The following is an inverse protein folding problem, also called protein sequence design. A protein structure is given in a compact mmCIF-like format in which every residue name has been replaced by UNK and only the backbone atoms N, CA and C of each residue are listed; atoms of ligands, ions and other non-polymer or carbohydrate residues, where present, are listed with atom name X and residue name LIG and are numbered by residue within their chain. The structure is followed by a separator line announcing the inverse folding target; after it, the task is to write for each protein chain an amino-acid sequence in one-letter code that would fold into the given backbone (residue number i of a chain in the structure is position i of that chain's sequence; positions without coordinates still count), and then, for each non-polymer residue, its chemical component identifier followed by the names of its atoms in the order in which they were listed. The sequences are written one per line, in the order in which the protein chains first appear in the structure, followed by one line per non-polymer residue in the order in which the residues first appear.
data_IF_639534723821
#
_entry.id   IF_639534723821
#
_cell.length_a   1.000
_cell.length_b   1.000
_cell.length_c   1.000
_cell.angle_alpha   90.00
_cell.angle_beta   90.00
_cell.angle_gamma   90.00
#
_symmetry.space_group_name_H-M   'P 1'
#
loop_
_entity.id
_entity.type
_entity.pdbx_description
1 polymer ?
#
# COMPACT_ATOMS: atom_id res chain seq x y z
N UNK A 1 -33.46 -33.21 15.27
CA UNK A 1 -32.83 -33.76 14.06
C UNK A 1 -32.97 -32.33 13.03
N UNK A 2 -31.78 -32.29 12.30
CA UNK A 2 -32.02 -31.19 11.22
C UNK A 2 -31.91 -29.96 10.90
N UNK A 3 -31.11 -28.92 11.25
CA UNK A 3 -30.49 -28.29 10.14
C UNK A 3 -31.54 -27.05 9.64
N UNK A 4 -31.59 -25.86 10.03
CA UNK A 4 -31.68 -24.86 9.08
C UNK A 4 -30.48 -23.67 9.48
N UNK A 5 -29.42 -23.99 8.19
CA UNK A 5 -28.62 -22.88 8.26
C UNK A 5 -28.92 -22.01 7.32
N UNK A 6 -28.27 -20.66 7.88
CA UNK A 6 -27.96 -19.50 7.96
C UNK A 6 -28.34 -18.66 6.21
N UNK A 7 -29.23 -17.75 6.01
CA UNK A 7 -28.96 -16.58 5.39
C UNK A 7 -27.91 -15.52 5.62
N UNK A 8 -27.40 -15.06 4.38
CA UNK A 8 -25.45 -15.13 4.85
C UNK A 8 -24.94 -13.72 5.13
N UNK A 9 -24.06 -13.98 6.16
CA UNK A 9 -23.18 -12.62 5.94
C UNK A 9 -22.30 -11.88 4.76
N UNK A 10 -22.77 -10.64 4.81
CA UNK A 10 -21.92 -10.26 3.40
C UNK A 10 -21.27 -9.57 4.50
N UNK A 11 -19.37 -10.31 4.15
CA UNK A 11 -18.41 -9.54 4.39
C UNK A 11 -17.98 -9.00 3.53
N UNK A 12 -17.26 -7.24 3.96
CA UNK A 12 -16.44 -6.75 3.14
C UNK A 12 -15.23 -7.05 2.30
N UNK A 13 -15.54 -6.99 1.29
CA UNK A 13 -14.42 -7.35 0.75
C UNK A 13 -13.04 -6.28 0.80
N UNK A 14 -12.18 -6.31 1.72
CA UNK A 14 -10.92 -6.21 1.82
C UNK A 14 -9.91 -6.20 0.33
N UNK A 15 -9.83 -5.68 -0.51
CA UNK A 15 -9.13 -5.45 -1.46
C UNK A 15 -7.33 -4.88 -0.83
N UNK A 16 -6.90 -5.79 -0.51
CA UNK A 16 -5.46 -5.28 -0.12
C UNK A 16 -4.65 -5.11 -1.47
N UNK A 17 -4.19 -4.09 -2.05
CA UNK A 17 -3.30 -3.91 -3.45
C UNK A 17 -2.39 -3.40 -2.76
N UNK A 18 -1.48 -4.41 -3.09
CA UNK A 18 0.48 -4.20 -2.54
C UNK A 18 1.00 -4.26 -4.16
N UNK A 19 0.75 -3.31 -4.79
CA UNK A 19 1.15 -2.42 -6.26
C UNK A 19 2.87 -2.76 -6.14
N UNK A 20 3.05 -3.91 -6.69
CA UNK A 20 4.67 -4.02 -6.84
C UNK A 20 4.58 -4.26 -8.67
N UNK A 21 5.34 -3.08 -9.24
CA UNK A 21 5.25 -2.73 -10.87
C UNK A 21 6.54 -3.26 -10.77
N UNK A 22 6.90 -4.04 -11.66
CA UNK A 22 8.36 -4.72 -12.12
C UNK A 22 8.03 -4.23 -13.89
N UNK A 23 7.87 -3.48 -14.78
CA UNK A 23 8.15 -3.74 -16.24
C UNK A 23 9.76 -3.97 -16.59
N UNK A 24 10.22 -5.26 -16.75
CA UNK A 24 11.37 -5.25 -17.68
C UNK A 24 10.98 -6.10 -18.83
N UNK A 25 11.28 -5.48 -20.16
CA UNK A 25 11.43 -5.90 -21.35
C UNK A 25 12.44 -7.41 -21.31
N UNK A 26 12.21 -8.42 -21.37
CA UNK A 26 12.68 -9.59 -21.01
C UNK A 26 12.08 -10.85 -22.04
N UNK A 27 12.65 -11.09 -23.72
CA UNK A 27 12.10 -11.90 -24.54
C UNK A 27 12.34 -13.20 -23.79
N UNK A 28 11.71 -14.06 -22.97
CA UNK A 28 11.86 -14.98 -22.68
C UNK A 28 11.02 -16.05 -23.65
N UNK A 29 11.99 -16.89 -24.96
CA UNK A 29 11.29 -18.06 -25.27
C UNK A 29 11.15 -19.02 -24.66
N UNK A 30 9.85 -18.83 -24.19
CA UNK A 30 9.39 -20.58 -23.04
C UNK A 30 8.83 -21.64 -23.90
N UNK A 31 9.15 -22.76 -24.52
CA UNK A 31 8.98 -23.97 -25.04
C UNK A 31 7.85 -24.20 -23.99
N UNK A 32 7.12 -24.34 -23.92
CA UNK A 32 5.87 -24.84 -22.75
C UNK A 32 5.01 -25.37 -23.86
N UNK A 33 4.88 -26.56 -23.35
CA UNK A 33 3.20 -27.16 -24.09
C UNK A 33 2.32 -26.74 -23.88
N UNK A 34 1.79 -26.22 -24.64
CA UNK A 34 0.06 -25.87 -24.80
C UNK A 34 -1.29 -26.39 -24.48
N UNK A 35 -0.60 -26.85 -23.10
CA UNK A 35 -2.12 -27.57 -22.51
C UNK A 35 -3.72 -26.70 -22.74
N UNK A 36 -4.40 -27.43 -23.16
CA UNK A 36 -5.91 -26.43 -24.08
C UNK A 36 -6.28 -25.88 -22.31
N UNK A 37 -6.29 -24.83 -21.99
CA UNK A 37 -6.95 -24.21 -20.99
C UNK A 37 -8.37 -24.83 -20.98
N UNK A 38 -8.38 -25.35 -20.07
CA UNK A 38 -9.97 -26.64 -19.62
C UNK A 38 -10.78 -25.26 -19.47
N UNK A 39 -11.88 -25.00 -20.46
CA UNK A 39 -13.06 -23.97 -20.11
C UNK A 39 -13.82 -24.84 -19.22
N UNK A 40 -14.63 -24.27 -18.08
CA UNK A 40 -15.41 -25.20 -16.78
C UNK A 40 -16.86 -24.81 -17.25
N UNK A 41 -17.41 -25.87 -17.35
CA UNK A 41 -18.87 -25.58 -17.49
C UNK A 41 -19.42 -24.83 -16.60
N UNK A 42 -20.58 -23.84 -16.81
CA UNK A 42 -21.54 -23.61 -15.78
C UNK A 42 -21.82 -24.06 -14.74
N UNK A 43 -22.07 -25.79 -14.69
CA UNK A 43 -22.12 -26.59 -13.23
C UNK A 43 -20.84 -27.10 -12.70
N UNK A 44 -19.36 -26.76 -13.62
CA UNK A 44 -18.53 -26.33 -12.72
C UNK A 44 -18.08 -25.41 -12.50
N UNK A 45 -18.38 -24.46 -12.84
CA UNK A 45 -17.90 -23.36 -11.92
C UNK A 45 -19.03 -22.99 -10.97
N UNK A 46 -20.38 -23.36 -11.10
CA UNK A 46 -21.08 -23.48 -9.58
C UNK A 46 -20.78 -24.08 -8.09
N UNK A 47 -20.05 -25.68 -8.96
CA UNK A 47 -19.43 -26.55 -7.81
C UNK A 47 -18.00 -25.97 -7.72
N UNK A 48 -17.33 -25.00 -7.96
CA UNK A 48 -15.54 -24.93 -8.59
C UNK A 48 -15.49 -24.77 -6.72
N UNK A 49 -14.72 -25.31 -5.64
CA UNK A 49 -14.65 -24.37 -4.66
C UNK A 49 -13.31 -23.10 -4.81
N UNK A 50 -14.00 -22.46 -4.80
CA UNK A 50 -13.15 -21.04 -4.67
C UNK A 50 -12.41 -21.08 -3.55
N UNK A 51 -11.68 -22.22 -3.26
CA UNK A 51 -10.85 -22.41 -2.14
C UNK A 51 -9.25 -21.15 -2.38
N UNK A 52 -9.94 -20.21 -1.73
CA UNK A 52 -8.75 -19.30 -1.50
C UNK A 52 -8.25 -19.12 -0.04
N UNK A 53 -6.92 -19.66 -0.64
CA UNK A 53 -6.37 -20.40 0.79
C UNK A 53 -6.48 -18.99 1.85
N UNK A 54 -7.11 -19.20 2.58
CA UNK A 54 -7.80 -17.84 3.56
C UNK A 54 -6.42 -18.41 4.64
N UNK A 55 -5.27 -18.10 4.30
CA UNK A 55 -4.30 -17.96 5.39
C UNK A 55 -3.64 -16.78 5.47
N UNK A 56 -4.21 -15.44 5.07
CA UNK A 56 -3.62 -14.26 5.37
C UNK A 56 -4.00 -13.91 6.82
N UNK A 57 -3.53 -14.18 7.90
CA UNK A 57 -3.03 -13.56 8.98
C UNK A 57 -3.22 -12.13 8.30
N UNK A 58 -4.24 -11.64 9.09
CA UNK A 58 -4.47 -9.59 8.95
C UNK A 58 -3.06 -8.85 9.37
N UNK A 59 -2.37 -8.08 9.15
CA UNK A 59 -1.33 -7.38 9.15
C UNK A 59 -1.15 -6.95 10.39
N UNK A 60 -0.51 -7.39 11.56
CA UNK A 60 -0.81 -6.59 12.62
C UNK A 60 0.35 -5.33 12.24
N UNK A 61 -0.74 -3.95 12.85
CA UNK A 61 -0.05 -2.57 12.64
C UNK A 61 -0.26 -2.05 14.41
N UNK A 62 0.85 -1.68 14.46
CA UNK A 62 1.25 -0.97 15.93
C UNK A 62 1.96 0.50 15.41
N UNK A 63 1.37 1.42 16.84
CA UNK A 63 2.49 2.66 16.33
C UNK A 63 3.94 2.28 16.88
N UNK A 64 4.70 3.43 16.36
CA UNK A 64 6.21 3.30 16.24
C UNK A 64 6.28 3.41 17.73
N UNK A 65 7.63 2.61 17.86
CA UNK A 65 8.42 2.31 19.41
C UNK A 65 9.29 2.99 19.39
N UNK A 66 9.79 3.79 20.75
CA UNK A 66 11.06 4.37 20.57
C UNK A 66 12.17 3.82 20.26
N UNK A 67 12.31 2.68 19.70
CA UNK A 67 13.42 2.44 19.14
C UNK A 67 13.18 2.59 17.76
N UNK A 68 11.85 2.35 17.04
CA UNK A 68 11.77 2.51 16.09
C UNK A 68 11.84 4.02 15.04
N UNK A 69 11.27 4.94 16.11
CA UNK A 69 11.13 6.59 16.19
C UNK A 69 13.07 6.76 16.30
N UNK A 70 13.68 6.32 17.06
CA UNK A 70 15.26 6.48 16.62
C UNK A 70 15.91 5.80 15.48
N UNK A 71 16.08 5.36 14.98
CA UNK A 71 16.25 4.33 13.86
C UNK A 71 15.42 5.12 12.44
N UNK A 72 14.26 6.23 12.58
CA UNK A 72 13.87 6.92 11.74
C UNK A 72 14.85 7.85 11.56
N UNK A 73 14.57 8.56 12.99
CA UNK A 73 15.71 9.87 12.92
C UNK A 73 17.26 9.54 12.87
N UNK A 74 17.82 8.48 12.85
CA UNK A 74 19.38 8.86 12.68
C UNK A 74 18.73 8.75 11.17
N UNK A 75 18.35 7.96 10.67
CA UNK A 75 18.18 7.93 8.90
C UNK A 75 17.85 9.28 7.94
N UNK A 76 17.36 10.09 9.09
CA UNK A 76 16.96 11.32 8.29
C UNK A 76 18.11 12.47 8.61
N UNK A 77 18.93 11.94 9.73
CA UNK A 77 20.38 13.11 9.87
C UNK A 77 21.13 12.15 9.10
N UNK A 78 21.22 11.05 8.22
CA UNK A 78 22.30 10.53 7.37
C UNK A 78 21.99 11.18 5.95
N UNK A 79 21.18 11.65 5.63
CA UNK A 79 20.10 12.03 4.52
C UNK A 79 20.71 13.58 4.36
N UNK A 80 20.19 13.94 5.40
CA UNK A 80 20.76 15.78 5.66
C UNK A 80 21.64 16.02 5.91
N UNK A 81 22.64 15.16 6.38
CA UNK A 81 24.24 15.37 6.38
C UNK A 81 24.34 14.83 4.68
N UNK A 82 24.29 14.13 4.18
CA UNK A 82 24.82 13.92 2.62
C UNK A 82 24.34 14.88 1.84
N UNK A 83 22.85 15.69 2.06
CA UNK A 83 22.18 16.96 1.02
C UNK A 83 23.07 17.76 1.71
N UNK A 84 23.64 18.10 2.85
CA UNK A 84 24.68 19.41 3.17
C UNK A 84 25.85 18.88 2.68
N UNK A 85 26.84 18.28 2.80
CA UNK A 85 27.96 17.78 2.37
C UNK A 85 27.95 18.10 0.46
N UNK A 86 27.02 17.79 -0.26
CA UNK A 86 26.78 17.29 -1.41
C UNK A 86 26.60 18.23 -2.41
N UNK A 87 24.99 18.97 -2.16
CA UNK A 87 24.51 20.17 -2.55
C UNK A 87 24.60 21.32 -2.01
N UNK A 88 25.45 21.30 -0.79
CA UNK A 88 25.23 22.77 0.40
C UNK A 88 24.11 23.14 0.41
N UNK A 89 22.77 22.32 0.83
CA UNK A 89 21.55 22.58 1.46
C UNK A 89 21.72 22.42 2.99
N UNK A 90 21.39 23.54 3.27
CA UNK A 90 21.74 23.27 5.02
C UNK A 90 20.68 22.17 5.83
N UNK A 91 19.76 22.55 5.31
CA UNK A 91 18.07 21.53 5.93
C UNK A 91 17.26 21.64 4.79
N UNK A 92 16.44 20.12 5.05
CA UNK A 92 15.27 19.76 4.59
C UNK A 92 14.13 20.30 4.97
N UNK A 93 12.97 20.73 4.65
CA UNK A 93 11.87 21.68 5.13
C UNK A 93 11.09 20.46 5.48
N UNK A 94 11.04 19.15 4.68
CA UNK A 94 10.02 17.64 4.83
C UNK A 94 8.78 18.31 4.24
N UNK A 95 8.80 19.58 3.11
CA UNK A 95 7.92 19.43 2.14
C UNK A 95 7.69 19.32 0.87
N UNK A 96 6.68 19.20 -0.45
CA UNK A 96 7.00 18.67 -1.43
C UNK A 96 7.87 20.01 -2.15
N UNK A 97 8.79 21.21 -1.85
CA UNK A 97 9.40 21.55 -2.56
C UNK A 97 11.53 20.33 -2.69
N UNK A 98 11.61 19.44 -1.56
CA UNK A 98 12.35 19.55 -1.38
C UNK A 98 12.57 18.14 -2.24
N UNK A 99 11.59 17.79 -2.99
CA UNK A 99 11.48 16.57 -3.93
C UNK A 99 12.36 17.27 -4.68
N UNK A 100 13.24 18.15 -5.72
CA UNK A 100 13.92 18.87 -6.26
C UNK A 100 15.17 18.17 -5.81
N UNK A 101 15.11 18.77 -4.49
CA UNK A 101 16.77 18.57 -3.76
C UNK A 101 17.48 17.01 -3.63
N UNK A 102 16.19 15.79 -3.17
CA UNK A 102 16.19 14.26 -3.18
C UNK A 102 16.55 14.01 -4.82
N UNK A 103 16.11 14.63 -5.79
CA UNK A 103 16.39 14.28 -7.20
C UNK A 103 17.87 14.36 -7.52
N UNK A 104 18.07 16.02 -7.32
CA UNK A 104 19.49 16.00 -7.25
C UNK A 104 20.45 15.00 -6.84
N UNK A 105 20.22 14.72 -5.87
CA UNK A 105 20.83 13.74 -4.72
C UNK A 105 21.34 12.59 -5.46
N UNK A 106 19.82 11.97 -6.17
CA UNK A 106 20.39 10.59 -6.78
C UNK A 106 20.92 11.13 -8.27
N UNK A 107 20.34 12.04 -9.17
CA UNK A 107 21.14 12.48 -10.24
C UNK A 107 22.60 12.77 -10.25
N UNK A 108 23.00 12.89 -9.54
CA UNK A 108 24.36 13.20 -8.78
C UNK A 108 25.25 12.23 -8.49
N UNK A 109 24.43 10.73 -8.32
CA UNK A 109 25.31 9.71 -8.14
C UNK A 109 25.94 9.66 -6.71
N UNK A 110 25.51 10.50 -5.55
CA UNK A 110 25.88 10.65 -4.84
C UNK A 110 25.76 9.51 -3.83
N UNK A 111 24.87 8.31 -4.08
CA UNK A 111 24.51 7.29 -3.53
C UNK A 111 24.74 6.10 -4.00
N UNK A 112 25.68 5.17 -3.20
CA UNK A 112 26.57 4.59 -4.31
C UNK A 112 24.90 3.14 -4.31
N UNK A 113 24.77 2.91 -5.79
CA UNK A 113 24.10 1.44 -5.74
C UNK A 113 24.34 0.37 -4.77
N UNK A 114 25.43 0.42 -4.66
CA UNK A 114 25.62 -0.60 -3.35
C UNK A 114 25.09 -0.59 -1.56
N UNK A 115 24.96 0.63 -1.51
CA UNK A 115 24.61 1.25 -0.38
C UNK A 115 23.41 1.44 0.18
N UNK A 116 22.64 0.04 0.21
CA UNK A 116 21.03 -0.12 0.54
C UNK A 116 20.25 0.67 1.67
N UNK A 117 21.36 0.80 2.65
CA UNK A 117 20.94 1.95 4.50
C UNK A 117 20.68 2.88 3.75
N UNK A 118 21.68 3.77 2.66
CA UNK A 118 21.55 5.30 2.47
C UNK A 118 20.02 5.32 1.57
N UNK A 119 20.17 4.43 0.37
CA UNK A 119 18.84 4.21 -0.06
C UNK A 119 17.38 4.62 0.42
N UNK A 120 17.33 3.46 1.54
CA UNK A 120 16.52 3.20 2.02
C UNK A 120 16.59 4.94 3.29
N UNK A 121 17.07 5.05 4.08
CA UNK A 121 17.21 6.57 4.21
C UNK A 121 16.50 7.59 3.58
N UNK A 122 16.91 7.63 2.09
CA UNK A 122 16.01 8.39 1.43
C UNK A 122 14.95 8.35 0.98
N UNK A 123 14.54 6.84 1.58
CA UNK A 123 12.84 6.49 1.74
C UNK A 123 12.60 6.91 2.54
N UNK A 124 12.96 7.23 3.67
CA UNK A 124 12.50 8.04 5.08
C UNK A 124 12.33 8.89 4.64
N UNK A 125 13.25 10.02 4.46
CA UNK A 125 12.81 11.69 4.01
C UNK A 125 11.84 11.59 2.99
N UNK A 126 11.85 10.57 1.89
CA UNK A 126 10.67 11.01 1.06
C UNK A 126 9.16 10.33 1.43
N UNK A 127 9.06 9.94 2.55
CA UNK A 127 8.25 9.08 3.25
C UNK A 127 7.73 10.34 4.45
N UNK A 128 8.64 11.12 5.28
CA UNK A 128 8.42 12.36 5.24
C UNK A 128 7.71 13.53 4.88
N UNK A 129 7.70 13.49 3.37
CA UNK A 129 7.23 14.35 2.53
C UNK A 129 5.92 13.74 2.07
N UNK A 130 5.76 12.57 2.20
CA UNK A 130 4.59 12.01 1.76
C UNK A 130 3.17 12.07 2.90
N UNK A 131 4.09 11.71 4.51
CA UNK A 131 3.32 12.30 5.43
C UNK A 131 2.52 13.18 5.57
N UNK A 132 3.20 14.19 5.66
CA UNK A 132 3.01 15.64 5.35
C UNK A 132 2.16 15.89 4.62
N UNK A 133 2.15 15.81 3.14
CA UNK A 133 1.37 16.38 2.11
C UNK A 133 0.01 14.87 2.10
N UNK A 134 0.10 14.42 1.87
CA UNK A 134 -1.07 13.16 2.12
C UNK A 134 -1.74 12.77 3.37
N UNK A 135 -1.31 13.45 4.67
CA UNK A 135 -2.30 13.07 5.90
C UNK A 135 -2.02 11.53 6.21
N UNK A 136 -1.00 11.18 6.06
CA UNK A 136 0.21 9.92 6.47
C UNK A 136 0.38 9.92 8.06
N UNK A 137 0.17 8.16 8.32
CA UNK A 137 1.20 8.30 9.61
C UNK A 137 2.08 7.03 9.42
N UNK A 138 2.88 7.50 10.18
CA UNK A 138 3.99 6.10 9.96
C UNK A 138 3.57 5.39 11.09
N UNK A 139 3.17 4.08 10.86
CA UNK A 139 2.90 2.98 11.86
C UNK A 139 4.40 1.73 11.67
N UNK A 140 4.31 1.06 12.81
CA UNK A 140 5.10 -0.36 12.50
C UNK A 140 3.77 -1.23 11.65
N UNK A 141 4.41 -1.99 10.71
CA UNK A 141 3.82 -2.89 10.04
C UNK A 141 4.22 -4.44 10.09
N UNK A 142 3.66 -5.57 10.38
CA UNK A 142 4.76 -6.70 10.60
C UNK A 142 3.22 -7.80 9.89
N UNK A 143 3.66 -8.45 8.92
CA UNK A 143 3.38 -9.98 8.13
C UNK A 143 3.80 -10.99 8.23
N UNK A 144 3.24 -11.96 7.78
CA UNK A 144 4.50 -13.00 7.28
C UNK A 144 5.57 -13.34 6.79
N UNK A 145 6.49 -12.61 6.06
CA UNK A 145 7.85 -11.67 5.61
C UNK A 145 8.52 -11.07 7.11
N UNK A 146 7.61 -10.52 7.60
CA UNK A 146 8.39 -9.49 8.94
C UNK A 146 7.74 -8.59 8.77
N UNK A 147 8.68 -7.93 9.90
CA UNK A 147 8.79 -5.97 10.07
C UNK A 147 9.12 -5.47 9.06
N UNK A 148 8.16 -4.12 9.38
CA UNK A 148 8.34 -2.58 8.71
C UNK A 148 7.86 -1.79 8.41
N UNK A 149 8.55 -0.35 8.74
CA UNK A 149 8.19 1.11 8.99
C UNK A 149 7.13 1.57 7.65
N UNK A 150 6.19 1.74 7.75
CA UNK A 150 4.92 2.21 6.31
C UNK A 150 4.60 3.28 7.01
N UNK A 151 3.88 3.87 6.22
CA UNK A 151 2.73 4.88 6.01
C UNK A 151 1.46 4.19 5.87
N UNK A 152 0.52 5.28 6.74
CA UNK A 152 -0.85 4.20 6.67
C UNK A 152 -1.82 5.86 6.20
N UNK A 153 -2.26 5.73 5.65
CA UNK A 153 -4.15 6.21 5.45
C UNK A 153 -4.66 6.23 6.57
N UNK A 154 -5.32 7.16 7.41
CA UNK A 154 -6.15 7.29 8.37
C UNK A 154 -6.88 6.21 8.75
N UNK A 155 -5.93 5.50 9.14
CA UNK A 155 -6.63 4.54 10.16
C UNK A 155 -6.69 2.79 9.53
N UNK A 156 -6.65 2.71 8.08
CA UNK A 156 -7.46 2.18 7.01
C UNK A 156 -6.26 0.55 6.42
N UNK A 157 -7.18 -0.07 5.97
CA UNK A 157 -5.98 -0.89 5.77
C UNK A 157 -4.97 -0.41 4.30
N UNK A 158 -4.82 0.73 3.90
CA UNK A 158 -4.28 1.02 3.53
C UNK A 158 -2.81 1.82 3.26
N UNK A 159 -1.58 1.04 2.94
CA UNK A 159 -0.30 1.44 3.55
C UNK A 159 0.58 1.76 2.16
N UNK A 160 1.57 2.20 2.25
CA UNK A 160 2.87 3.10 1.64
C UNK A 160 4.13 2.34 2.22
N UNK A 161 5.05 1.65 1.35
CA UNK A 161 6.24 1.46 2.09
C UNK A 161 7.77 2.15 2.04
N UNK A 162 8.09 3.36 1.95
CA UNK A 162 8.84 4.07 1.19
C UNK A 162 10.08 3.97 1.14
N UNK A 163 10.49 3.29 2.71
CA UNK A 163 12.00 2.82 3.01
C UNK A 163 12.40 2.16 2.24
N UNK A 164 12.00 0.91 1.79
CA UNK A 164 12.50 0.03 0.63
C UNK A 164 12.17 0.22 -0.99
N UNK A 165 10.95 1.16 -0.92
CA UNK A 165 10.94 1.72 -2.41
C UNK A 165 12.11 2.05 -3.44
N UNK A 166 13.10 2.96 -3.08
CA UNK A 166 14.30 3.50 -3.62
C UNK A 166 15.31 2.35 -4.01
N UNK A 167 15.92 1.53 -2.48
CA UNK A 167 16.47 0.36 -2.94
C UNK A 167 16.05 -1.00 -3.60
N UNK A 168 14.94 -1.00 -4.33
CA UNK A 168 14.39 -2.29 -4.93
C UNK A 168 14.51 -1.91 -6.55
N UNK A 169 14.40 0.11 -6.76
CA UNK A 169 14.40 0.38 -7.71
C UNK A 169 16.16 0.37 -8.78
N UNK A 170 16.82 0.53 -7.70
CA UNK A 170 18.27 0.32 -7.68
C UNK A 170 18.66 -0.81 -8.07
N UNK A 171 18.46 -2.14 -7.43
CA UNK A 171 18.13 -3.24 -7.89
C UNK A 171 18.42 -3.61 -8.89
N UNK A 172 16.96 -3.28 -9.45
CA UNK A 172 16.39 -3.98 -10.33
C UNK A 172 16.98 -2.99 -11.84
N UNK A 173 17.59 -2.05 -11.82
CA UNK A 173 17.80 -1.04 -12.32
C UNK A 173 16.98 0.02 -12.95
N UNK A 174 15.92 0.12 -11.97
CA UNK A 174 15.16 0.95 -12.80
C UNK A 174 15.09 2.51 -12.36
N UNK A 175 14.73 3.34 -13.43
CA UNK A 175 15.37 5.01 -13.34
C UNK A 175 14.54 5.39 -11.94
N UNK A 176 15.00 6.41 -11.41
CA UNK A 176 14.19 7.28 -10.31
C UNK A 176 13.90 8.57 -10.74
N UNK A 177 12.71 8.94 -10.79
CA UNK A 177 12.22 10.15 -10.96
C UNK A 177 11.13 10.43 -9.74
N UNK A 178 11.89 11.11 -9.07
CA UNK A 178 11.45 11.43 -7.76
C UNK A 178 10.05 12.16 -7.50
N UNK A 179 9.89 13.26 -8.35
CA UNK A 179 8.57 13.86 -8.62
C UNK A 179 7.73 13.24 -8.88
N UNK A 180 7.55 12.32 -10.21
CA UNK A 180 7.09 11.63 -10.92
C UNK A 180 6.41 10.52 -9.79
N UNK A 181 7.30 9.61 -8.96
CA UNK A 181 7.23 8.55 -7.70
C UNK A 181 6.01 9.07 -6.81
N UNK A 182 6.32 10.83 -6.58
CA UNK A 182 5.02 11.45 -5.39
C UNK A 182 4.19 11.58 -6.30
N UNK A 183 4.21 11.86 -7.64
CA UNK A 183 2.81 12.54 -8.09
C UNK A 183 1.83 11.05 -8.18
N UNK A 184 2.84 9.81 -8.71
CA UNK A 184 2.02 8.88 -8.56
C UNK A 184 1.22 7.99 -7.36
N UNK A 185 1.71 7.89 -6.19
CA UNK A 185 1.66 7.80 -4.94
C UNK A 185 0.24 8.81 -4.43
N UNK A 186 0.36 9.98 -4.86
CA UNK A 186 -0.61 11.51 -4.65
C UNK A 186 -2.15 10.81 -5.06
N UNK A 187 -1.70 10.25 -6.12
CA UNK A 187 -2.86 9.73 -7.14
C UNK A 187 -3.42 8.04 -6.67
N UNK A 188 -2.43 7.20 -6.10
CA UNK A 188 -2.87 6.11 -5.57
C UNK A 188 -3.70 6.40 -4.13
N UNK A 189 -3.03 7.40 -3.45
CA UNK A 189 -3.82 8.06 -2.07
C UNK A 189 -5.22 8.41 -2.66
N UNK A 190 -5.34 9.21 -3.42
CA UNK A 190 -6.60 9.92 -3.67
C UNK A 190 -7.43 8.78 -4.26
N UNK A 191 -7.23 7.59 -4.87
CA UNK A 191 -7.86 5.98 -5.23
C UNK A 191 -8.89 5.98 -3.94
N UNK A 192 -7.50 6.06 -2.65
CA UNK A 192 -8.12 5.48 -0.94
C UNK A 192 -9.16 6.01 -1.00
N UNK A 193 -9.05 7.69 -0.78
CA UNK A 193 -10.43 8.49 -0.57
C UNK A 193 -11.29 8.04 -1.37
N UNK A 194 -11.50 7.85 -2.41
CA UNK A 194 -12.61 7.82 -3.12
C UNK A 194 -13.33 6.25 -2.60
N UNK A 195 -12.40 5.21 -2.73
CA UNK A 195 -12.81 4.35 -1.79
C UNK A 195 -13.92 4.22 -1.29
N UNK A 196 -12.67 4.40 0.55
CA UNK A 196 -13.52 4.76 1.22
C UNK A 196 -14.87 5.36 1.13
N UNK A 197 -15.10 6.48 0.24
CA UNK A 197 -16.20 7.03 0.65
C UNK A 197 -17.13 6.38 -0.28
N UNK A 198 -16.99 5.70 -1.00
CA UNK A 198 -17.79 4.27 -1.56
C UNK A 198 -18.48 3.27 -0.48
N UNK A 199 -17.55 3.20 0.52
CA UNK A 199 -17.82 1.94 0.99
C UNK A 199 -18.56 2.58 2.08
N UNK A 200 -18.27 3.55 2.62
CA UNK A 200 -18.96 4.92 3.68
C UNK A 200 -20.66 4.59 3.04
N UNK A 201 -20.85 4.91 1.49
CA UNK A 201 -22.00 4.83 0.63
C UNK A 201 -22.75 3.85 0.83
N UNK A 202 -22.35 2.61 0.43
CA UNK A 202 -22.52 1.36 0.71
C UNK A 202 -22.98 0.59 1.81
N UNK A 203 -22.22 1.26 3.12
CA UNK A 203 -22.48 1.15 4.38
C UNK A 203 -24.51 1.39 5.20
N UNK A 204 -24.00 2.63 4.28
CA UNK A 204 -25.10 3.61 4.97
C UNK A 204 -26.58 2.86 3.89
N UNK A 205 -26.24 2.57 2.99
CA UNK A 205 -27.38 2.20 1.76
C UNK A 205 -28.06 0.71 2.45
N UNK A 206 -27.09 -0.47 2.80
CA UNK A 206 -27.18 -1.18 3.40
C UNK A 206 -28.27 -0.98 4.96
N UNK A 207 -27.65 -0.10 5.73
CA UNK A 207 -28.53 0.23 7.23
C UNK A 207 -29.49 0.69 6.26
N UNK A 208 -29.73 1.21 5.51
CA UNK A 208 -31.22 1.81 5.27
C UNK A 208 -32.33 0.84 4.51
N UNK A 209 -31.48 0.26 4.07
CA UNK A 209 -32.43 -1.30 3.21
C UNK A 209 -32.90 -2.42 4.86
N UNK A 210 -32.17 -2.62 5.28
CA UNK A 210 -31.98 -3.26 7.20
C UNK A 210 -33.41 -2.60 7.82
N UNK A 211 -33.65 -1.22 7.55
CA UNK A 211 -34.39 -0.65 8.28
C UNK A 211 -35.69 -0.04 7.88
N UNK A 212 -35.66 -0.26 6.45
CA UNK A 212 -37.11 -0.48 5.60
C UNK A 212 -37.51 -1.68 5.47
N UNK A 213 -36.39 -3.08 5.74
CA UNK A 213 -37.05 -4.42 5.78
C UNK A 213 -37.66 -4.92 7.36
N UNK A 214 -37.49 -3.74 8.18
CA UNK A 214 -38.07 -3.81 9.77
C UNK A 214 -39.62 -3.31 9.56
N UNK A 215 -39.82 -2.78 8.18
CA UNK A 215 -41.47 -2.37 8.42
C UNK A 215 -42.09 -3.25 8.72
N UNK A 216 -42.54 -4.35 9.61
CA UNK A 216 -43.44 -5.21 9.66
C UNK A 216 -45.28 -4.62 8.80
N UNK A 217 -44.92 -5.59 7.57
CA UNK A 217 -46.56 -5.21 6.97
C UNK A 217 -47.65 -5.50 7.77
N UNK A 218 -48.15 -4.60 8.44
CA UNK A 218 -49.24 -5.38 9.09
C UNK A 218 -50.17 -5.12 8.56
N UNK A 219 -51.01 -6.42 8.13
CA UNK A 219 -52.22 -6.41 7.44
C UNK A 219 -53.10 -5.25 7.59
N UNK A 220 -53.96 -4.50 6.52
CA UNK A 220 -54.74 -3.49 7.11
C UNK A 220 -56.00 -4.19 8.20
N UNK A 221 -56.43 -3.76 9.38
CA UNK A 221 -57.16 -4.61 10.18
C UNK A 221 -58.67 -4.64 9.22
N UNK A 222 -58.55 -5.60 8.97
CA UNK A 222 -60.31 -6.54 8.16
C UNK A 222 -60.61 -5.34 7.29
#
# INVERSE_FOLDING_TARGET
MSYFRKAGSWLARSAMVCLVLCLSDGAWAEEGSGAPIPLLTEEQLTNYPFSIPVDETPPKVEELSVGEQFVLDSQRGDIEDLVARKLGVLYLKGSREDLSVLQRLVDGGYISSSRTNDWQSLGVVFGDILAEELDLRWVMYEDDLGESRALQFRKTQSFVFPVTMFSKRVQFGQTIDIPAIFVKIQKDVEGFVAFEAEKVRYDANERRLNLDSDQEFLPPDR
#
